data_IF_963353452034
#
_entry.id   IF_963353452034
#
_cell.length_a   1.000
_cell.length_b   1.000
_cell.length_c   1.000
_cell.angle_alpha   90.00
_cell.angle_beta   90.00
_cell.angle_gamma   90.00
#
_symmetry.space_group_name_H-M   'P 1'
#
loop_
_entity.id
_entity.type
_entity.pdbx_description
1 polymer ?
#
# COMPACT_ATOMS: atom_id res chain seq x y z
N UNK A 1 -1.45 9.66 -25.01
CA UNK A 1 -2.65 8.70 -24.65
C UNK A 1 -1.94 7.04 -24.21
N UNK A 2 -1.69 6.26 -22.83
CA UNK A 2 -1.80 5.71 -22.84
C UNK A 2 -1.66 3.96 -23.69
N UNK A 3 -1.30 3.56 -23.96
CA UNK A 3 -1.33 2.94 -25.41
C UNK A 3 -2.29 1.38 -24.90
N UNK A 4 -2.67 1.07 -23.31
CA UNK A 4 -3.22 -0.17 -22.33
C UNK A 4 -3.98 0.57 -21.54
N UNK A 5 -5.03 -0.07 -20.91
CA UNK A 5 -5.78 0.91 -19.86
C UNK A 5 -5.11 0.31 -18.58
N UNK A 6 -4.17 -0.81 -18.91
CA UNK A 6 -3.18 -1.27 -17.49
C UNK A 6 -1.89 -0.18 -17.75
N UNK A 7 -1.51 0.22 -18.57
CA UNK A 7 -0.71 1.24 -18.44
C UNK A 7 -0.83 2.46 -17.21
N UNK A 8 -0.73 2.26 -16.03
CA UNK A 8 -0.94 3.95 -15.17
C UNK A 8 0.26 4.53 -15.38
N UNK A 9 -0.21 5.78 -15.03
CA UNK A 9 1.12 6.87 -14.52
C UNK A 9 1.65 6.69 -13.28
N UNK A 10 0.93 5.64 -12.21
CA UNK A 10 0.75 5.30 -10.79
C UNK A 10 0.73 4.20 -10.57
N UNK A 11 1.48 4.12 -9.20
CA UNK A 11 1.59 2.79 -8.43
C UNK A 11 1.17 2.66 -6.95
N UNK A 12 -0.25 1.50 -6.52
CA UNK A 12 -0.79 1.63 -5.16
C UNK A 12 -0.37 0.83 -4.35
N UNK A 13 -0.15 1.40 -3.54
CA UNK A 13 0.19 0.67 -2.32
C UNK A 13 -1.14 -0.01 -1.41
N UNK A 14 -1.66 -0.88 -1.71
CA UNK A 14 -2.80 -1.38 -0.79
C UNK A 14 -2.78 -2.12 0.36
N UNK A 15 -3.37 -2.02 1.32
CA UNK A 15 -3.73 -2.02 2.14
C UNK A 15 -3.95 -4.11 2.81
N UNK A 16 -2.90 -4.64 3.28
CA UNK A 16 -3.26 -5.77 4.02
C UNK A 16 -4.02 -6.00 4.80
N UNK A 17 -5.45 -6.33 5.07
CA UNK A 17 -6.01 -7.14 6.11
C UNK A 17 -4.98 -7.89 6.87
N UNK A 18 -4.74 -7.71 8.51
CA UNK A 18 -3.80 -8.23 9.32
C UNK A 18 -4.74 -8.51 10.81
N UNK A 19 -5.11 -9.56 11.23
CA UNK A 19 -5.33 -10.73 10.59
C UNK A 19 -5.66 -10.75 9.33
N UNK A 20 -5.86 -11.64 8.32
CA UNK A 20 -6.42 -11.99 7.30
C UNK A 20 -7.17 -13.14 7.15
N UNK A 21 -8.42 -12.96 7.28
CA UNK A 21 -9.44 -13.69 8.04
C UNK A 21 -10.68 -14.63 7.54
N UNK A 22 -10.04 -14.05 5.60
CA UNK A 22 -11.22 -14.73 4.26
C UNK A 22 -12.55 -14.68 4.64
N UNK A 23 -13.05 -13.32 5.34
CA UNK A 23 -14.14 -12.84 5.95
C UNK A 23 -14.71 -11.64 5.19
N UNK A 24 -15.25 -10.53 4.49
CA UNK A 24 -15.13 -9.65 4.12
C UNK A 24 -15.58 -8.21 5.18
N UNK A 25 -16.21 -8.82 6.18
CA UNK A 25 -16.25 -7.68 7.17
C UNK A 25 -15.20 -7.46 8.16
N UNK A 26 -14.59 -8.38 8.70
CA UNK A 26 -13.72 -8.70 9.34
C UNK A 26 -12.34 -8.17 7.97
N UNK A 27 -11.89 -8.80 7.09
CA UNK A 27 -10.77 -8.34 6.51
C UNK A 27 -11.05 -7.02 6.50
N UNK A 28 -12.41 -5.80 5.85
CA UNK A 28 -11.99 -4.33 5.73
C UNK A 28 -11.62 -3.63 6.88
N UNK A 29 -12.50 -4.03 8.43
CA UNK A 29 -12.05 -3.59 9.19
C UNK A 29 -10.66 -3.70 9.47
N UNK A 30 -10.12 -4.88 9.70
CA UNK A 30 -8.54 -5.00 9.69
C UNK A 30 -7.49 -4.02 8.87
N UNK A 31 -7.97 -3.85 7.63
CA UNK A 31 -7.10 -3.54 6.62
C UNK A 31 -7.70 -2.00 7.01
N UNK A 32 -8.70 -1.60 7.39
CA UNK A 32 -9.39 -0.28 8.20
C UNK A 32 -8.45 0.44 9.06
N UNK A 33 -8.15 -0.01 10.08
CA UNK A 33 -7.30 0.10 10.91
C UNK A 33 -5.39 0.16 10.77
N UNK A 34 -5.11 -0.64 10.28
CA UNK A 34 -3.86 -0.23 8.86
C UNK A 34 -3.74 0.68 8.68
N UNK A 35 -4.86 1.50 7.80
CA UNK A 35 -5.17 2.78 7.11
C UNK A 35 -4.86 3.85 7.89
N UNK A 36 -5.57 3.65 9.32
CA UNK A 36 -5.66 4.62 10.21
C UNK A 36 -4.53 4.57 10.61
N UNK A 37 -3.77 4.03 11.43
CA UNK A 37 -2.80 3.88 11.62
C UNK A 37 -1.46 4.68 10.62
N UNK A 38 -1.26 4.07 9.47
CA UNK A 38 -0.64 4.84 8.12
C UNK A 38 -0.87 6.49 8.85
N UNK A 39 -2.31 6.77 8.63
CA UNK A 39 -2.24 8.53 8.45
C UNK A 39 -2.29 8.88 9.93
N UNK A 40 -1.88 8.43 11.12
CA UNK A 40 -1.16 8.58 12.52
C UNK A 40 -0.20 9.21 12.43
N UNK A 41 0.27 7.85 11.79
CA UNK A 41 2.09 7.99 11.63
C UNK A 41 2.41 9.37 10.68
N UNK A 42 1.75 9.28 9.69
CA UNK A 42 1.98 10.64 8.62
C UNK A 42 2.94 10.06 7.46
N UNK A 43 3.26 8.65 7.84
CA UNK A 43 4.70 7.73 6.28
C UNK A 43 4.05 6.36 6.40
N UNK A 44 4.37 6.13 5.37
CA UNK A 44 4.29 4.50 4.74
C UNK A 44 5.77 3.75 5.18
N UNK A 45 5.35 2.67 6.21
CA UNK A 45 6.74 2.34 6.65
C UNK A 45 6.90 0.71 5.50
N UNK A 46 8.38 0.66 5.42
CA UNK A 46 8.82 -0.65 4.81
C UNK A 46 8.74 -1.68 5.60
N UNK A 47 7.63 -2.78 5.00
CA UNK A 47 7.90 -4.21 5.40
C UNK A 47 8.75 -5.45 4.82
N UNK A 48 8.66 -6.09 6.00
CA UNK A 48 9.73 -7.36 5.54
C UNK A 48 9.07 -7.84 4.69
N UNK A 49 9.92 -8.52 3.56
CA UNK A 49 9.37 -9.22 2.05
C UNK A 49 8.78 -10.47 2.10
N UNK A 50 9.85 -11.09 2.99
CA UNK A 50 10.04 -12.88 3.73
C UNK A 50 10.54 -13.34 4.51
N UNK A 51 11.24 -14.23 5.28
CA UNK A 51 11.92 -14.74 6.36
C UNK A 51 12.49 -15.56 5.46
N UNK A 52 12.63 -15.64 4.58
CA UNK A 52 13.53 -16.30 3.57
C UNK A 52 14.33 -15.00 2.51
N UNK A 53 15.43 -14.33 3.24
CA UNK A 53 15.85 -13.64 2.44
C UNK A 53 15.26 -12.23 1.60
N UNK A 54 13.64 -11.79 1.84
CA UNK A 54 13.06 -10.54 2.06
C UNK A 54 13.81 -9.36 2.48
N UNK A 55 14.32 -7.86 1.63
CA UNK A 55 14.56 -7.33 2.29
C UNK A 55 13.37 -6.14 2.73
N UNK A 56 13.17 -5.33 3.46
CA UNK A 56 12.99 -4.55 4.24
C UNK A 56 12.19 -3.28 2.91
N UNK A 57 10.89 -3.06 2.27
CA UNK A 57 11.09 -2.42 1.65
C UNK A 57 8.96 -1.77 1.50
N UNK A 58 8.79 -0.61 1.16
CA UNK A 58 8.07 -0.88 0.53
C UNK A 58 7.69 -1.04 -0.74
N UNK A 59 6.10 -1.70 -0.83
CA UNK A 59 5.95 -2.58 -1.67
C UNK A 59 4.80 -1.81 -2.52
N UNK A 60 4.73 -1.66 -3.76
CA UNK A 60 3.36 -1.19 -4.50
C UNK A 60 3.03 -2.08 -5.72
N UNK A 61 1.87 -1.74 -6.58
CA UNK A 61 1.03 -2.99 -7.69
C UNK A 61 1.14 -1.95 -8.48
N UNK A 62 2.08 -2.42 -9.67
CA UNK A 62 1.58 -1.43 -10.86
C UNK A 62 -0.40 -2.08 -11.43
N UNK A 63 -1.05 -1.01 -11.55
CA UNK A 63 -1.95 -1.81 -11.80
C UNK A 63 -3.01 -0.67 -12.20
N UNK A 64 -4.21 -1.19 -12.77
CA UNK A 64 -5.49 -0.08 -12.68
C UNK A 64 -5.72 0.17 -11.22
N UNK A 65 -6.24 0.82 -10.55
CA UNK A 65 -7.18 0.93 -9.01
C UNK A 65 -8.29 0.19 -9.53
N UNK A 66 -8.79 -0.40 -10.41
CA UNK A 66 -9.86 -1.62 -10.48
C UNK A 66 -9.67 -2.50 -9.92
N UNK A 67 -8.33 -3.42 -10.17
CA UNK A 67 -7.55 -4.68 -9.92
C UNK A 67 -7.88 -5.31 -9.09
N UNK A 68 -7.94 -4.14 -7.99
CA UNK A 68 -8.18 -4.32 -6.42
C UNK A 68 -9.55 -5.21 -6.03
N UNK A 69 -10.63 -5.41 -7.32
CA UNK A 69 -12.14 -5.42 -6.93
C UNK A 69 -11.76 -7.34 -7.26
N UNK A 70 -10.67 -7.79 -8.30
CA UNK A 70 -10.95 -9.33 -8.64
C UNK A 70 -9.91 -9.48 -7.37
N UNK A 71 -8.77 -9.20 -6.49
CA UNK A 71 -8.08 -9.79 -5.67
C UNK A 71 -8.57 -10.63 -4.49
N UNK A 72 -8.12 -11.45 -4.45
CA UNK A 72 -8.55 -12.62 -3.55
C UNK A 72 -7.68 -12.96 -2.52
N UNK A 73 -6.55 -11.72 -2.58
CA UNK A 73 -5.18 -12.05 -1.28
C UNK A 73 -5.79 -11.51 -0.38
N UNK A 74 -5.11 -11.13 0.65
CA UNK A 74 -5.19 -10.32 1.74
C UNK A 74 -5.41 -8.88 1.68
N UNK A 75 -4.69 -8.25 0.30
CA UNK A 75 -4.80 -7.29 0.27
C UNK A 75 -6.62 -6.43 -0.19
N UNK A 76 -6.42 -5.71 0.56
CA UNK A 76 -8.07 -4.79 0.52
C UNK A 76 -8.65 -3.91 -0.11
N UNK A 77 -9.56 -3.42 -0.87
CA UNK A 77 -9.60 -2.27 -1.18
C UNK A 77 -9.81 -0.95 -0.92
N UNK A 78 -8.31 -1.00 0.31
CA UNK A 78 -7.78 0.11 0.88
C UNK A 78 -6.90 0.69 0.43
N UNK A 79 -6.08 1.83 -0.01
CA UNK A 79 -4.26 2.01 -0.35
C UNK A 79 -4.39 3.50 -0.76
N UNK A 80 -3.07 3.67 -1.15
CA UNK A 80 -2.49 4.99 -1.61
C UNK A 80 -2.00 5.05 -3.11
N UNK A 81 -2.62 5.60 -4.07
CA UNK A 81 -2.05 6.48 -5.13
C UNK A 81 -0.82 6.66 -5.36
N UNK A 82 0.23 6.67 -5.66
CA UNK A 82 1.24 7.36 -5.77
C UNK A 82 2.06 7.37 -7.48
N UNK A 83 2.73 8.57 -7.78
CA UNK A 83 3.08 8.93 -8.90
C UNK A 83 3.69 7.91 -9.21
N UNK A 84 4.21 7.39 -10.17
CA UNK A 84 5.06 5.77 -10.99
C UNK A 84 6.48 6.97 -11.04
N UNK A 85 6.56 8.09 -11.60
CA UNK A 85 7.73 9.01 -11.72
C UNK A 85 8.28 8.80 -10.11
N UNK A 86 7.16 9.69 -9.32
CA UNK A 86 7.91 10.31 -8.61
C UNK A 86 8.64 8.87 -7.46
N UNK A 87 8.08 7.72 -7.39
CA UNK A 87 8.54 6.70 -7.20
C UNK A 87 9.99 5.92 -7.61
N UNK A 88 9.91 6.30 -9.20
CA UNK A 88 11.34 6.11 -9.68
C UNK A 88 12.03 6.76 -9.30
N UNK A 89 12.38 8.11 -9.09
CA UNK A 89 13.22 9.61 -8.95
C UNK A 89 13.62 9.28 -7.89
N UNK A 90 12.70 8.79 -6.84
CA UNK A 90 13.10 8.31 -5.33
C UNK A 90 13.84 7.22 -5.36
N UNK A 91 14.58 6.21 -6.39
CA UNK A 91 15.36 4.67 -6.36
C UNK A 91 14.38 3.97 -6.74
N UNK A 92 12.65 4.18 -6.60
CA UNK A 92 12.20 2.45 -6.55
C UNK A 92 11.73 1.99 -7.90
N UNK A 93 12.21 0.95 -8.04
CA UNK A 93 12.21 -0.30 -9.06
C UNK A 93 11.17 -1.23 -8.97
N UNK A 94 11.09 -1.88 -10.40
CA UNK A 94 10.22 -2.83 -10.24
C UNK A 94 10.59 -4.20 -10.23
N UNK A 95 10.45 -5.28 -9.30
CA UNK A 95 10.74 -6.10 -9.16
C UNK A 95 11.80 -7.03 -9.96
N UNK A 96 12.58 -7.91 -9.58
CA UNK A 96 13.02 -8.94 -10.38
C UNK A 96 12.72 -10.50 -10.25
N UNK A 97 11.90 -10.72 -10.35
CA UNK A 97 11.22 -11.99 -10.42
C UNK A 97 12.13 -13.22 -11.20
N UNK A 98 12.62 -13.99 -10.45
CA UNK A 98 13.52 -15.02 -10.99
C UNK A 98 13.89 -16.25 -10.29
N UNK A 99 14.26 -17.50 -10.24
CA UNK A 99 14.46 -18.56 -9.55
C UNK A 99 15.36 -18.07 -8.23
N UNK A 100 15.49 -18.65 -6.78
CA UNK A 100 15.69 -18.25 -5.84
C UNK A 100 17.43 -18.32 -5.94
N UNK A 101 17.87 -19.79 -6.93
CA UNK A 101 19.52 -20.20 -7.02
C UNK A 101 20.11 -18.72 -7.69
N UNK A 102 19.33 -17.83 -8.66
CA UNK A 102 19.32 -17.08 -9.46
C UNK A 102 19.89 -15.62 -8.80
N UNK A 103 19.53 -15.63 -7.16
CA UNK A 103 19.23 -14.35 -6.57
C UNK A 103 20.85 -13.61 -6.13
N UNK A 104 21.86 -14.95 -6.41
CA UNK A 104 23.43 -14.82 -5.62
C UNK A 104 24.22 -14.41 -6.91
N UNK A 105 23.16 -14.26 -8.32
CA UNK A 105 24.17 -13.46 -9.43
C UNK A 105 23.58 -12.50 -9.81
N UNK A 106 22.82 -11.55 -8.82
CA UNK A 106 22.02 -10.29 -8.84
C UNK A 106 23.56 -9.59 -7.97
N UNK A 107 23.48 -8.24 -8.20
CA UNK A 107 24.91 -7.17 -7.53
C UNK A 107 23.48 -7.14 -6.10
N UNK A 108 24.39 -7.21 -5.07
CA UNK A 108 24.11 -7.46 -3.95
C UNK A 108 23.31 -5.52 -3.69
N UNK A 109 23.88 -4.71 -4.15
CA UNK A 109 23.19 -3.68 -4.42
C UNK A 109 21.70 -3.60 -4.74
N UNK A 110 21.09 -4.76 -5.63
CA UNK A 110 20.00 -4.42 -6.42
C UNK A 110 18.94 -5.62 -5.60
N UNK A 111 19.70 -6.56 -4.86
CA UNK A 111 19.09 -7.96 -4.34
C UNK A 111 17.64 -7.48 -3.42
N UNK A 112 17.32 -6.33 -3.20
CA UNK A 112 16.33 -5.91 -2.43
C UNK A 112 15.02 -5.97 -3.91
N UNK A 113 15.38 -5.69 -4.84
CA UNK A 113 14.14 -6.10 -6.10
C UNK A 113 14.24 -7.70 -6.31
N UNK A 114 14.71 -8.83 -5.63
CA UNK A 114 14.62 -10.27 -6.21
C UNK A 114 12.80 -10.23 -5.64
N UNK A 115 12.60 -10.92 -6.26
CA UNK A 115 11.21 -12.39 -5.70
C UNK A 115 11.27 -13.54 -6.17
N UNK A 116 11.18 -14.44 -5.64
CA UNK A 116 11.30 -16.27 -5.89
C UNK A 116 10.04 -16.15 -7.06
N UNK A 117 10.21 -16.67 -8.25
CA UNK A 117 9.94 -17.59 -9.43
C UNK A 117 9.98 -18.90 -9.86
N UNK A 118 9.03 -19.50 -9.62
CA UNK A 118 9.57 -20.89 -9.96
C UNK A 118 7.95 -21.61 -9.80
N UNK A 119 8.39 -21.99 -11.42
CA UNK A 119 6.95 -22.68 -11.89
C UNK A 119 6.98 -24.27 -11.64
N UNK A 120 8.43 -24.80 -11.30
CA UNK A 120 8.47 -26.11 -10.84
C UNK A 120 8.07 -26.59 -9.49
N UNK A 121 8.32 -25.32 -8.51
CA UNK A 121 7.95 -25.51 -6.97
C UNK A 121 6.74 -25.41 -6.77
N UNK A 122 6.16 -26.57 -7.38
CA UNK A 122 4.59 -26.84 -6.65
C UNK A 122 4.41 -27.27 -5.45
N UNK A 123 3.52 -26.84 -4.65
CA UNK A 123 2.41 -27.13 -3.38
C UNK A 123 1.16 -27.30 -3.83
N UNK A 124 0.33 -27.97 -2.34
CA UNK A 124 -0.68 -28.07 -2.16
C UNK A 124 -1.51 -26.13 -1.91
N UNK A 125 -0.67 -25.55 -1.53
CA UNK A 125 -0.59 -24.15 -1.53
C UNK A 125 -0.35 -23.49 -2.36
N UNK A 126 0.48 -23.83 -3.96
CA UNK A 126 0.75 -22.96 -4.74
C UNK A 126 0.89 -24.48 -6.07
N UNK A 127 -0.51 -24.35 -6.32
CA UNK A 127 -0.79 -25.94 -7.23
C UNK A 127 0.00 -25.05 -8.76
N UNK A 128 0.08 -23.91 -8.99
CA UNK A 128 0.84 -23.68 -10.37
C UNK A 128 2.15 -23.21 -10.16
N UNK A 129 2.71 -23.99 -8.86
CA UNK A 129 4.19 -22.80 -8.94
C UNK A 129 4.23 -21.66 -7.73
N UNK A 130 5.37 -21.38 -7.86
CA UNK A 130 5.75 -19.71 -7.08
C UNK A 130 5.49 -18.64 -8.14
N UNK A 131 4.60 -18.22 -8.35
CA UNK A 131 4.08 -17.00 -9.21
C UNK A 131 3.42 -15.76 -8.79
N UNK A 132 4.30 -14.47 -8.32
CA UNK A 132 4.04 -13.39 -7.80
C UNK A 132 4.17 -12.23 -9.35
N UNK A 133 4.15 -12.36 -9.90
CA UNK A 133 4.05 -11.86 -11.33
C UNK A 133 3.16 -11.10 -11.52
N UNK A 134 1.82 -11.17 -11.20
CA UNK A 134 0.55 -10.77 -11.14
C UNK A 134 0.42 -9.88 -10.31
N UNK A 135 0.96 -9.71 -9.20
CA UNK A 135 1.28 -8.44 -8.28
C UNK A 135 2.06 -6.77 -9.04
N UNK A 136 2.81 -7.42 -9.88
CA UNK A 136 3.67 -6.31 -11.18
C UNK A 136 4.32 -5.50 -10.05
N UNK A 137 5.59 -6.23 -9.33
CA UNK A 137 5.87 -5.31 -7.74
C UNK A 137 6.61 -4.57 -8.23
N UNK A 138 5.98 -3.56 -7.42
CA UNK A 138 7.72 -2.32 -7.40
C UNK A 138 7.90 -2.25 -6.21
N UNK A 139 9.47 -1.66 -5.52
CA UNK A 139 9.34 -1.52 -4.43
C UNK A 139 10.97 0.05 -4.28
N UNK A 140 10.69 0.33 -3.15
CA UNK A 140 11.41 1.20 -2.77
C UNK A 140 12.11 0.82 -1.56
N UNK A 141 13.43 1.05 -1.53
CA UNK A 141 14.28 0.22 -0.46
C UNK A 141 14.42 1.55 0.55
N UNK A 142 13.33 1.98 1.12
CA UNK A 142 13.60 2.98 1.71
C UNK A 142 12.78 2.47 3.23
N UNK A 143 13.15 3.17 4.44
CA UNK A 143 12.61 2.72 5.81
C UNK A 143 10.85 3.34 5.59
N UNK A 144 10.67 4.57 5.12
CA UNK A 144 9.40 5.64 5.35
C UNK A 144 9.17 5.90 3.90
N UNK A 145 7.96 6.20 3.59
CA UNK A 145 7.35 7.64 2.74
C UNK A 145 6.72 8.37 3.36
N UNK A 146 6.40 9.89 3.18
CA UNK A 146 5.81 10.53 3.62
C UNK A 146 4.08 10.36 2.55
N UNK A 147 3.18 10.63 3.93
CA UNK A 147 2.33 10.72 2.94
C UNK A 147 2.08 11.64 1.74
N UNK A 148 3.17 13.23 1.96
CA UNK A 148 2.88 14.29 1.10
C UNK A 148 3.29 13.64 -0.21
N UNK A 149 3.75 12.25 -0.45
CA UNK A 149 4.28 11.34 -1.87
C UNK A 149 2.89 11.16 -2.56
N UNK A 150 2.17 10.97 -1.48
CA UNK A 150 0.12 10.66 -1.90
C UNK A 150 -0.39 11.46 -2.71
N UNK A 151 -0.55 10.82 -3.59
CA UNK A 151 -2.13 11.36 -4.76
C UNK A 151 -3.52 11.49 -4.26
N UNK A 152 -4.03 10.39 -3.77
CA UNK A 152 -5.20 9.76 -3.88
C UNK A 152 -5.09 9.09 -2.72
N UNK A 153 -6.11 8.54 -1.54
CA UNK A 153 -6.33 7.51 -0.98
C UNK A 153 -7.52 6.98 -1.35
N UNK A 154 -7.64 5.16 -1.48
CA UNK A 154 -8.95 4.81 -1.82
C UNK A 154 -9.34 3.94 -0.31
N UNK A 155 -10.86 4.12 -0.45
CA UNK A 155 -11.42 3.33 0.03
C UNK A 155 -12.80 2.72 -0.71
N UNK A 156 -13.38 1.89 -0.27
CA UNK A 156 -14.07 0.96 -1.04
C UNK A 156 -15.06 1.63 -1.65
N UNK A 157 -15.97 2.59 -0.46
CA UNK A 157 -17.69 2.91 -0.86
C UNK A 157 -17.78 3.98 -0.08
N UNK A 158 -18.72 4.72 0.44
CA UNK A 158 -19.27 5.81 0.71
C UNK A 158 -19.52 5.84 2.45
N UNK A 159 -19.85 4.24 2.72
CA UNK A 159 -19.36 4.08 4.14
C UNK A 159 -18.51 4.36 5.00
N UNK A 160 -17.05 3.19 4.16
CA UNK A 160 -16.03 4.03 4.41
C UNK A 160 -15.01 5.11 4.17
N UNK A 161 -15.81 6.06 3.28
CA UNK A 161 -15.15 7.42 2.82
C UNK A 161 -16.04 8.08 4.72
N UNK A 162 -17.08 7.90 4.76
CA UNK A 162 -17.71 8.63 5.82
C UNK A 162 -17.33 8.19 6.98
N UNK A 163 -16.91 7.05 7.63
CA UNK A 163 -15.76 6.22 8.59
C UNK A 163 -14.58 6.69 8.52
N UNK A 164 -13.88 7.28 7.75
CA UNK A 164 -12.60 7.66 7.59
C UNK A 164 -12.60 9.06 7.64
N UNK A 165 -13.47 9.89 7.28
CA UNK A 165 -13.43 11.36 7.66
C UNK A 165 -13.83 11.54 9.23
N UNK A 166 -14.84 10.85 9.67
CA UNK A 166 -15.16 10.91 11.45
C UNK A 166 -13.85 10.42 11.97
N UNK A 167 -13.63 9.33 11.91
CA UNK A 167 -11.87 8.82 12.64
C UNK A 167 -10.79 9.96 12.09
N UNK A 168 -10.99 10.69 11.28
CA UNK A 168 -9.94 11.28 11.24
C UNK A 168 -9.94 12.98 11.88
N UNK A 169 -11.45 13.22 11.99
CA UNK A 169 -12.10 14.20 12.91
C UNK A 169 -11.89 14.18 14.44
N UNK A 170 -11.89 12.24 14.84
CA UNK A 170 -11.54 12.60 16.36
C UNK A 170 -10.10 12.41 16.29
N UNK A 171 -8.78 12.34 15.66
CA UNK A 171 -7.52 12.79 15.47
C UNK A 171 -7.37 14.23 16.16
N UNK A 172 -8.26 15.35 15.15
CA UNK A 172 -7.84 16.90 15.30
C UNK A 172 -8.58 16.74 16.34
N UNK A 173 -9.39 15.99 16.66
CA UNK A 173 -10.40 16.07 17.99
C UNK A 173 -9.16 16.01 19.50
N UNK A 174 -8.69 14.94 19.27
CA UNK A 174 -7.58 14.07 20.33
C UNK A 174 -6.43 15.54 20.72
N UNK A 175 -6.26 16.32 19.29
CA UNK A 175 -5.04 16.66 19.48
C UNK A 175 -4.87 18.26 20.22
N UNK A 176 -5.55 18.50 20.82
CA UNK A 176 -6.37 19.83 21.96
C UNK A 176 -4.75 20.11 22.30
N UNK A 177 -4.33 21.15 22.41
CA UNK A 177 -3.08 21.65 23.15
C UNK A 177 -3.39 22.51 24.13
N UNK A 178 -3.04 22.51 25.33
CA UNK A 178 -2.49 23.75 26.41
C UNK A 178 -1.86 25.17 25.48
N UNK A 179 -1.24 25.09 24.87
CA UNK A 179 -0.86 25.78 23.96
C UNK A 179 -1.69 26.99 23.49
N UNK A 180 -3.01 26.50 22.69
CA UNK A 180 -3.20 26.95 22.11
C UNK A 180 -5.19 26.98 22.89
N UNK A 181 -5.17 26.97 24.03
CA UNK A 181 -6.43 27.18 24.92
C UNK A 181 -7.58 26.15 24.66
N UNK A 182 -7.50 24.98 24.28
CA UNK A 182 -8.16 24.12 23.98
C UNK A 182 -8.87 23.74 22.96
N UNK A 183 -7.74 24.73 22.03
CA UNK A 183 -8.27 24.25 20.47
C UNK A 183 -7.28 23.37 19.67
N UNK A 184 -7.79 22.57 19.05
CA UNK A 184 -6.93 21.34 17.86
C UNK A 184 -5.24 22.01 17.50
N UNK A 185 -4.51 21.46 17.85
CA UNK A 185 -3.26 21.87 17.08
C UNK A 185 -3.50 22.15 15.73
N UNK A 186 -2.85 23.19 15.14
CA UNK A 186 -3.23 23.64 13.44
C UNK A 186 -2.54 23.22 13.07
N UNK A 187 -1.42 22.53 12.76
CA UNK A 187 -0.65 21.50 12.09
C UNK A 187 -1.03 20.21 11.77
N UNK A 188 -2.10 20.06 12.67
CA UNK A 188 -2.71 18.45 12.72
C UNK A 188 -4.27 19.05 11.57
N UNK A 189 -4.73 19.98 12.28
CA UNK A 189 -5.97 19.98 11.10
C UNK A 189 -5.85 20.05 10.28
N UNK A 190 -4.88 21.43 9.34
CA UNK A 190 -4.35 21.40 7.85
C UNK A 190 -4.05 20.15 7.52
N UNK A 191 -3.11 19.01 8.04
CA UNK A 191 -3.11 17.82 7.52
C UNK A 191 -4.21 16.69 7.66
N UNK A 192 -5.05 16.87 8.70
CA UNK A 192 -6.34 15.73 8.34
C UNK A 192 -7.16 16.80 7.25
N UNK A 193 -7.00 17.80 7.25
CA UNK A 193 -7.86 18.36 5.72
C UNK A 193 -7.08 18.27 4.62
N UNK A 194 -5.95 18.08 4.33
CA UNK A 194 -5.05 17.22 3.37
C UNK A 194 -5.52 15.98 3.14
N UNK A 195 -5.26 15.39 4.03
CA UNK A 195 -6.10 13.84 3.91
C UNK A 195 -7.62 13.23 3.05
N UNK A 196 -8.48 14.16 4.30
CA UNK A 196 -9.56 14.19 3.52
C UNK A 196 -9.98 14.79 2.22
N UNK A 197 -9.41 15.66 1.92
CA UNK A 197 -9.41 15.89 0.15
C UNK A 197 -8.72 15.06 -1.16
N UNK A 198 -7.81 14.04 -0.40
CA UNK A 198 -6.70 13.01 -1.01
C UNK A 198 -8.05 11.90 -0.94
N UNK A 199 -9.29 11.48 -0.72
CA UNK A 199 -10.28 10.52 -0.34
C UNK A 199 -10.38 10.20 -1.49
N UNK A 200 -10.66 9.28 -2.16
CA UNK A 200 -11.18 8.81 -3.45
C UNK A 200 -12.52 7.47 -3.59
N UNK A 201 -13.40 7.20 -3.83
CA UNK A 201 -14.30 6.01 -3.16
C UNK A 201 -14.20 5.02 -4.98
N UNK A 202 -13.91 4.07 -4.81
CA UNK A 202 -13.56 2.87 -5.57
C UNK A 202 -14.93 2.70 -5.93
N UNK A 203 -16.32 2.41 -5.32
CA UNK A 203 -17.52 2.28 -6.00
C UNK A 203 -17.16 0.62 -6.10
N UNK A 204 -17.15 -0.16 -4.76
CA UNK A 204 -16.75 -1.38 -4.30
C UNK A 204 -17.86 -1.59 -3.47
N UNK A 205 -18.82 -2.66 -3.91
CA UNK A 205 -20.12 -2.66 -2.30
C UNK A 205 -19.71 -4.40 -1.56
#
# INVERSE_FOLDING_TARGET
>A
MAKRNDNSGFLYHWIKATPFMRSNNLDYSTAFEVLINIIKDGVIRAGLTMEAGGHECICFTESTKYSIRDDTSKYQPFGFEISKRRVFSAGGRPVIYSPIVEKQLLNPSIQWRFMPFDLDARSESSPFGIDFTWEREWRLNEPELSLDAVNRIFVPNDRYRDLLIDRTNDIVSESISDYYYGYPCPSVEDYIDSIQEMINILRID
#
